data_IF_730038252780
#
_entry.id   IF_730038252780
#
_cell.length_a   1.000
_cell.length_b   1.000
_cell.length_c   1.000
_cell.angle_alpha   90.00
_cell.angle_beta   90.00
_cell.angle_gamma   90.00
#
_symmetry.space_group_name_H-M   'P 1'
#
loop_
_entity.id
_entity.type
_entity.pdbx_description
1 polymer ?
#
# COMPACT_ATOMS: atom_id res chain seq x y z
N UNK A 1 9.10 25.72 33.55
CA UNK A 1 10.06 24.26 33.08
C UNK A 1 9.56 23.99 31.63
N UNK A 2 8.43 24.43 30.79
CA UNK A 2 7.38 23.88 29.58
C UNK A 2 8.51 24.33 28.17
N UNK A 3 9.38 25.04 27.92
CA UNK A 3 10.20 25.52 26.72
C UNK A 3 11.53 24.31 26.37
N UNK A 4 12.18 23.88 27.58
CA UNK A 4 12.52 22.90 27.34
C UNK A 4 12.08 21.61 26.76
N UNK A 5 10.94 21.39 27.81
CA UNK A 5 10.40 19.93 27.53
C UNK A 5 9.93 20.12 26.15
N UNK A 6 9.00 21.40 25.79
CA UNK A 6 8.46 21.34 24.06
C UNK A 6 9.53 21.28 22.67
N UNK A 7 10.90 21.97 23.46
CA UNK A 7 11.90 21.69 22.59
C UNK A 7 12.00 20.27 22.18
N UNK A 8 12.40 19.38 23.33
CA UNK A 8 12.94 17.88 22.83
C UNK A 8 11.76 16.83 22.47
N UNK A 9 10.57 17.74 22.58
CA UNK A 9 9.51 16.96 21.75
C UNK A 9 9.44 17.04 20.09
N UNK A 10 9.62 18.10 19.71
CA UNK A 10 10.13 18.92 18.46
C UNK A 10 11.21 18.67 18.14
N UNK A 11 12.47 18.05 18.23
CA UNK A 11 13.75 17.37 17.84
C UNK A 11 13.65 15.85 17.65
N UNK A 12 12.59 15.63 18.80
CA UNK A 12 12.23 14.01 18.41
C UNK A 12 11.04 13.83 16.96
N UNK A 13 10.08 14.52 16.99
CA UNK A 13 9.34 14.87 15.27
C UNK A 13 9.99 15.43 14.94
N UNK A 14 11.53 15.86 14.96
CA UNK A 14 12.25 16.28 13.23
C UNK A 14 13.33 14.97 13.13
N UNK A 15 13.10 14.15 13.82
CA UNK A 15 13.58 13.09 13.51
C UNK A 15 13.10 11.77 12.54
N UNK A 16 12.86 11.35 11.14
CA UNK A 16 11.65 10.95 10.47
C UNK A 16 13.07 9.42 10.39
N UNK A 17 12.64 8.19 10.75
CA UNK A 17 13.48 7.07 10.96
C UNK A 17 12.93 6.65 8.99
N UNK A 18 14.51 6.61 8.75
CA UNK A 18 14.00 5.82 6.87
C UNK A 18 14.19 4.63 7.01
N UNK A 19 13.50 3.98 5.93
CA UNK A 19 13.94 2.81 5.66
C UNK A 19 15.46 2.51 4.92
N UNK A 20 15.94 1.03 4.62
CA UNK A 20 16.88 1.17 4.25
C UNK A 20 17.26 1.29 3.10
N UNK A 21 15.79 1.29 1.93
CA UNK A 21 16.15 1.56 0.69
C UNK A 21 15.75 3.20 0.51
N UNK A 22 15.08 3.88 1.71
CA UNK A 22 15.41 5.02 1.49
C UNK A 22 17.03 5.64 1.64
N UNK A 23 17.28 5.50 2.54
CA UNK A 23 18.82 5.81 2.84
C UNK A 23 19.81 4.97 2.39
N UNK A 24 19.65 4.31 1.34
CA UNK A 24 20.32 3.81 0.46
C UNK A 24 20.24 5.04 -1.10
N UNK A 25 19.05 5.81 -1.01
CA UNK A 25 18.46 6.39 -2.54
C UNK A 25 19.20 7.58 -2.18
N UNK A 26 19.30 8.33 -0.69
CA UNK A 26 20.09 9.25 0.31
C UNK A 26 21.33 9.67 -0.16
N UNK A 27 21.84 8.72 0.17
CA UNK A 27 23.58 8.14 0.14
C UNK A 27 23.83 7.95 -0.87
N UNK A 28 23.04 8.61 -2.35
CA UNK A 28 23.26 7.86 -3.61
C UNK A 28 24.13 6.44 -3.20
N UNK A 29 23.83 5.33 -2.75
CA UNK A 29 24.30 4.07 -2.90
C UNK A 29 23.33 3.25 -4.00
N UNK A 30 23.78 1.68 -4.31
CA UNK A 30 22.67 1.24 -4.83
C UNK A 30 21.97 0.72 -3.98
N UNK A 31 20.76 0.51 -3.87
CA UNK A 31 19.59 -0.04 -3.04
C UNK A 31 19.58 -1.48 -3.64
N UNK A 32 19.92 -2.80 -2.32
CA UNK A 32 20.08 -3.78 -2.26
C UNK A 32 18.60 -4.31 -3.46
N UNK A 33 18.46 -4.84 -4.17
CA UNK A 33 17.11 -5.52 -5.00
C UNK A 33 16.65 -6.40 -4.28
N UNK A 34 15.42 -5.91 -4.44
CA UNK A 34 14.49 -6.93 -3.10
C UNK A 34 14.11 -7.82 -4.33
N UNK A 35 13.39 -9.42 -3.71
CA UNK A 35 12.64 -10.54 -4.74
C UNK A 35 11.80 -9.94 -4.84
N UNK A 36 11.20 -10.48 -5.60
CA UNK A 36 9.88 -10.47 -6.57
C UNK A 36 8.74 -11.05 -5.40
N UNK A 37 7.80 -10.04 -5.15
CA UNK A 37 6.90 -10.76 -3.89
C UNK A 37 5.97 -11.91 -5.02
N UNK A 38 5.68 -12.00 -6.41
CA UNK A 38 5.00 -12.64 -7.00
C UNK A 38 3.40 -12.00 -6.81
N UNK A 39 2.91 -12.98 -6.02
CA UNK A 39 1.34 -12.53 -5.93
C UNK A 39 1.33 -12.15 -3.96
N UNK A 40 0.84 -10.96 -3.87
CA UNK A 40 0.44 -11.08 -2.51
C UNK A 40 -0.65 -9.99 -2.33
N UNK A 41 -1.42 -9.81 -0.96
CA UNK A 41 -3.02 -9.18 -0.76
C UNK A 41 -2.85 -8.14 -0.41
N UNK A 42 -3.30 -7.28 -0.47
CA UNK A 42 -3.67 -5.74 -0.69
C UNK A 42 -5.08 -5.33 0.07
N UNK A 43 -5.71 -4.47 0.80
CA UNK A 43 -6.52 -3.74 1.26
C UNK A 43 -7.09 -3.17 0.09
N UNK A 44 -8.24 -2.99 -0.29
CA UNK A 44 -8.66 -2.51 -1.99
C UNK A 44 -10.12 -1.94 -1.54
N UNK A 45 -10.31 -0.37 -1.95
CA UNK A 45 -11.73 -0.17 -1.73
C UNK A 45 -12.40 -0.28 -3.37
N UNK A 46 -13.63 -1.13 -3.63
CA UNK A 46 -14.04 -1.19 -4.86
C UNK A 46 -15.67 -0.28 -4.69
N UNK A 47 -15.85 0.80 -5.72
CA UNK A 47 -17.21 1.80 -5.47
C UNK A 47 -16.96 1.99 -3.55
N UNK A 48 -17.64 1.60 -2.94
CA UNK A 48 -18.23 1.76 -1.61
C UNK A 48 -17.63 0.50 -0.76
N UNK A 49 -17.16 -0.87 -1.76
CA UNK A 49 -16.48 -2.06 -0.33
C UNK A 49 -15.35 -1.94 -0.23
N UNK A 50 -15.32 -2.48 1.03
CA UNK A 50 -14.03 -2.78 1.25
C UNK A 50 -13.25 -4.09 1.24
N UNK A 51 -12.52 -4.28 0.25
CA UNK A 51 -11.86 -5.73 0.61
C UNK A 51 -10.54 -5.76 1.55
N UNK A 52 -10.44 -6.43 2.16
CA UNK A 52 -9.19 -6.60 3.10
C UNK A 52 -8.19 -7.45 2.40
N UNK A 53 -8.02 -8.35 1.81
CA UNK A 53 -7.63 -9.13 1.20
C UNK A 53 -7.55 -9.14 -0.37
N UNK A 54 -7.06 -8.25 -0.99
CA UNK A 54 -7.81 -8.36 -2.34
C UNK A 54 -6.02 -8.80 -3.03
N UNK A 55 -6.46 -9.99 -4.27
CA UNK A 55 -5.61 -10.33 -4.50
C UNK A 55 -4.10 -9.67 -5.46
N UNK A 56 -3.19 -9.09 -5.41
CA UNK A 56 -2.35 -8.37 -6.47
C UNK A 56 -1.06 -9.59 -6.65
N UNK A 57 -1.51 -9.84 -8.30
CA UNK A 57 -0.19 -10.29 -8.67
C UNK A 57 0.06 -9.79 -10.26
N UNK A 58 1.67 -9.38 -9.77
CA UNK A 58 2.06 -8.84 -10.69
C UNK A 58 2.66 -9.97 -12.15
N UNK A 59 2.43 -11.01 -12.02
CA UNK A 59 2.44 -11.34 -13.58
C UNK A 59 1.29 -11.56 -14.12
N UNK A 60 -0.34 -11.24 -13.40
CA UNK A 60 -1.87 -11.30 -14.49
C UNK A 60 -1.67 -9.82 -15.14
N UNK A 61 -2.71 -9.92 -16.36
CA UNK A 61 -3.24 -9.27 -16.98
C UNK A 61 -4.15 -8.57 -16.68
N UNK A 62 -5.14 -9.34 -16.30
CA UNK A 62 -6.11 -8.61 -16.36
C UNK A 62 -6.65 -8.70 -14.81
N UNK A 63 -8.09 -8.36 -14.19
CA UNK A 63 -8.41 -8.19 -13.03
C UNK A 63 -9.48 -9.29 -13.00
N UNK A 64 -9.60 -9.99 -12.08
CA UNK A 64 -10.47 -10.73 -11.45
C UNK A 64 -11.85 -10.35 -10.18
N UNK A 65 -12.86 -10.45 -10.64
CA UNK A 65 -14.23 -10.11 -9.11
C UNK A 65 -14.46 -11.40 -9.29
N UNK A 66 -14.68 -11.60 -7.79
CA UNK A 66 -15.66 -13.02 -7.89
C UNK A 66 -17.21 -12.18 -7.90
N UNK A 67 -17.82 -13.28 -8.64
CA UNK A 67 -19.15 -12.87 -8.62
C UNK A 67 -20.13 -11.99 -7.45
N UNK A 68 -20.01 -12.46 -6.24
CA UNK A 68 -20.48 -12.50 -4.78
C UNK A 68 -19.30 -10.54 -4.40
N UNK A 69 -18.71 -10.89 -5.27
CA UNK A 69 -18.49 -8.87 -4.77
C UNK A 69 -18.95 -7.98 -5.66
N UNK A 70 -19.31 -8.84 -7.05
CA UNK A 70 -20.37 -8.23 -8.08
C UNK A 70 -21.80 -7.84 -7.53
N UNK A 71 -22.12 -8.68 -7.62
CA UNK A 71 -23.60 -8.51 -6.64
C UNK A 71 -23.56 -7.37 -5.12
N UNK A 72 -22.57 -7.57 -4.34
CA UNK A 72 -23.06 -6.47 -3.59
C UNK A 72 -22.62 -5.12 -3.97
N UNK A 73 -21.81 -4.89 -4.93
CA UNK A 73 -21.75 -3.55 -5.84
C UNK A 73 -23.19 -3.07 -6.13
N UNK A 74 -23.72 -3.67 -6.68
CA UNK A 74 -25.56 -3.28 -6.95
C UNK A 74 -25.25 -3.07 -8.11
N UNK A 75 -24.47 -3.34 -8.91
CA UNK A 75 -23.93 -2.50 -10.01
C UNK A 75 -25.10 -3.21 -11.43
N UNK A 76 -25.44 -2.98 -12.51
CA UNK A 76 -26.60 -2.92 -13.41
C UNK A 76 -25.76 -4.47 -14.06
N UNK A 77 -26.84 -5.30 -15.08
CA UNK A 77 -26.84 -6.59 -15.52
C UNK A 77 -25.38 -6.77 -16.18
N UNK A 78 -24.48 -7.58 -16.07
CA UNK A 78 -23.24 -8.30 -16.72
C UNK A 78 -23.33 -8.22 -18.35
N UNK A 79 -23.12 -6.92 -19.43
CA UNK A 79 -23.16 -7.24 -20.57
C UNK A 79 -21.86 -8.68 -20.69
N UNK A 80 -22.28 -9.22 -21.73
CA UNK A 80 -21.29 -10.37 -22.03
C UNK A 80 -20.29 -9.64 -23.49
N UNK A 81 -18.95 -9.97 -22.98
CA UNK A 81 -17.69 -9.66 -23.80
C UNK A 81 -17.52 -9.42 -24.83
#
# INVERSE_FOLDING_TARGET
>A
MDILTNKKKLEELSHVTLSEECSAILQNKLPRKMNDPGSFTIPCLIGSFLVSNALADLGASINLMPYDVFEKLGVEELKPT
#
